data_IF_038973300511
#
_entry.id   IF_038973300511
#
_cell.length_a   1.000
_cell.length_b   1.000
_cell.length_c   1.000
_cell.angle_alpha   90.00
_cell.angle_beta   90.00
_cell.angle_gamma   90.00
#
_symmetry.space_group_name_H-M   'P 1'
#
loop_
_entity.id
_entity.type
_entity.pdbx_description
1 polymer ?
#
# COMPACT_ATOMS: atom_id res chain seq x y z
N UNK A 1 6.49 15.63 4.95
CA UNK A 1 5.32 14.65 5.82
C UNK A 1 3.40 14.82 6.18
N UNK A 2 3.12 14.36 5.51
CA UNK A 2 1.81 14.66 5.34
C UNK A 2 1.32 13.86 6.15
N UNK A 3 1.15 12.36 5.82
CA UNK A 3 0.80 11.81 6.52
C UNK A 3 0.60 11.99 7.94
N UNK A 4 1.61 12.26 8.67
CA UNK A 4 1.72 11.97 10.48
C UNK A 4 0.97 13.59 10.71
N UNK A 5 0.97 14.45 9.76
CA UNK A 5 -0.11 15.43 10.07
C UNK A 5 -1.67 15.31 10.01
N UNK A 6 -2.32 13.94 9.48
CA UNK A 6 -3.75 13.81 9.41
C UNK A 6 -4.14 12.61 10.58
N UNK A 7 -3.20 12.66 11.83
CA UNK A 7 -3.85 11.84 12.63
C UNK A 7 -3.88 10.39 12.42
N UNK A 8 -3.07 9.83 11.28
CA UNK A 8 -2.90 8.26 10.47
C UNK A 8 -1.58 7.74 11.18
N UNK A 9 -1.64 6.70 12.03
CA UNK A 9 -0.63 6.22 12.71
C UNK A 9 0.23 6.07 11.76
N UNK A 10 1.86 6.50 12.25
CA UNK A 10 3.07 5.86 11.41
C UNK A 10 3.38 5.45 10.71
N UNK A 11 2.98 5.45 9.38
CA UNK A 11 3.33 3.77 8.75
C UNK A 11 4.68 3.77 8.45
N UNK A 12 5.52 2.33 8.36
CA UNK A 12 6.71 1.63 8.25
C UNK A 12 6.74 1.84 6.91
N UNK A 13 8.02 2.15 6.51
CA UNK A 13 8.64 2.19 5.42
C UNK A 13 9.32 0.71 4.54
N UNK A 14 9.56 0.09 3.88
CA UNK A 14 10.20 -0.59 3.10
C UNK A 14 9.80 -2.34 3.89
N UNK A 15 8.81 -2.30 3.88
CA UNK A 15 7.92 -3.20 4.72
C UNK A 15 8.17 -4.68 4.00
N UNK A 16 8.97 -5.92 4.40
CA UNK A 16 9.11 -7.33 4.07
C UNK A 16 8.14 -8.16 4.27
N UNK A 17 7.01 -8.30 3.43
CA UNK A 17 6.32 -9.36 3.84
C UNK A 17 6.97 -10.61 3.16
N UNK A 18 7.36 -11.80 4.10
CA UNK A 18 7.57 -13.28 4.20
C UNK A 18 6.80 -14.02 3.54
N UNK A 19 7.33 -14.73 2.47
CA UNK A 19 6.50 -16.17 2.13
C UNK A 19 6.38 -17.09 3.82
N UNK A 20 5.69 -18.39 3.30
CA UNK A 20 5.72 -19.47 4.21
C UNK A 20 7.23 -20.35 4.19
N UNK A 21 7.98 -19.86 3.72
CA UNK A 21 9.40 -20.66 3.71
C UNK A 21 10.48 -19.46 3.99
N UNK A 22 10.05 -17.95 4.98
CA UNK A 22 10.57 -17.47 5.40
C UNK A 22 11.68 -15.96 4.46
N UNK A 23 11.03 -16.97 2.68
CA UNK A 23 11.84 -15.50 1.77
C UNK A 23 11.25 -14.61 1.77
N UNK A 24 11.67 -13.08 1.00
CA UNK A 24 10.71 -12.02 0.64
C UNK A 24 9.81 -11.94 -0.17
N UNK A 25 8.72 -12.55 -0.14
CA UNK A 25 7.65 -12.38 -1.23
C UNK A 25 7.64 -11.11 -1.80
N UNK A 26 7.39 -9.69 -0.89
CA UNK A 26 6.81 -8.73 -1.45
C UNK A 26 7.74 -7.49 -0.40
N UNK A 27 7.88 -6.59 -1.08
CA UNK A 27 8.31 -5.51 -0.63
C UNK A 27 7.13 -3.97 -0.58
N UNK A 28 6.52 -3.88 0.58
CA UNK A 28 5.65 -2.74 0.07
C UNK A 28 6.18 -1.42 0.66
N UNK A 29 6.41 -0.48 -0.26
CA UNK A 29 7.12 0.83 -0.03
C UNK A 29 6.60 1.41 0.90
N UNK A 30 5.36 1.74 1.83
CA UNK A 30 5.09 2.32 3.12
C UNK A 30 3.98 1.69 3.53
N UNK A 31 3.56 1.45 4.29
CA UNK A 31 2.35 1.05 5.22
C UNK A 31 2.04 0.50 6.50
N UNK A 32 1.62 -0.08 7.15
CA UNK A 32 0.56 -0.72 8.14
C UNK A 32 1.32 -2.28 8.68
N UNK A 33 2.19 -2.90 9.12
CA UNK A 33 2.22 -3.99 9.29
C UNK A 33 1.39 -5.10 10.47
N UNK A 34 0.81 -4.25 11.40
CA UNK A 34 -0.30 -4.81 12.37
C UNK A 34 -1.57 -4.91 11.91
N UNK A 35 -2.30 -4.01 10.72
CA UNK A 35 -3.23 -3.77 10.21
C UNK A 35 -3.34 -4.72 9.11
N UNK A 36 -2.05 -5.15 8.53
CA UNK A 36 -1.61 -5.50 7.00
C UNK A 36 -1.96 -4.72 6.32
N UNK A 37 -2.19 -2.77 5.98
CA UNK A 37 -2.19 -2.28 4.99
C UNK A 37 -1.11 -1.74 4.29
N UNK A 38 -1.05 -2.11 3.22
CA UNK A 38 0.28 -1.36 2.10
C UNK A 38 -0.15 -0.07 1.88
N UNK A 39 1.09 0.39 1.65
CA UNK A 39 0.28 1.46 0.25
C UNK A 39 1.33 1.99 -0.82
N UNK A 40 0.72 1.68 -1.87
CA UNK A 40 1.48 2.01 -2.91
C UNK A 40 1.83 3.42 -3.97
N UNK A 41 2.89 4.05 -4.21
CA UNK A 41 2.39 5.31 -4.52
C UNK A 41 2.54 4.72 -6.04
N UNK A 42 1.69 5.05 -7.16
CA UNK A 42 1.89 4.75 -8.44
C UNK A 42 2.63 6.38 -8.68
N UNK A 43 4.05 6.46 -9.14
CA UNK A 43 4.24 7.80 -9.81
C UNK A 43 4.61 6.71 -11.09
N UNK A 44 3.17 8.42 -11.48
CA UNK A 44 2.80 8.67 -12.94
C UNK A 44 3.14 7.35 -14.36
N UNK A 45 1.79 6.88 -14.28
CA UNK A 45 1.45 6.20 -15.23
C UNK A 45 2.28 4.67 -15.88
N UNK A 46 2.99 4.12 -14.59
CA UNK A 46 3.87 2.75 -14.85
C UNK A 46 2.41 1.87 -14.65
N UNK A 47 1.06 2.47 -14.08
CA UNK A 47 -0.23 1.40 -14.12
C UNK A 47 -0.64 0.62 -15.12
N UNK A 48 -0.62 1.46 -16.47
CA UNK A 48 -0.46 1.03 -17.99
C UNK A 48 0.49 -0.67 -18.42
N UNK A 49 1.88 -0.02 -17.84
CA UNK A 49 2.64 -1.61 -17.91
C UNK A 49 2.94 -2.15 -17.05
N UNK A 50 2.46 -1.78 -15.66
CA UNK A 50 2.38 -2.84 -14.65
C UNK A 50 1.52 -3.96 -14.23
N UNK A 51 0.56 -4.24 -15.36
CA UNK A 51 -0.42 -5.04 -15.92
C UNK A 51 -0.03 -6.59 -16.31
N UNK A 52 1.32 -6.28 -16.10
CA UNK A 52 2.01 -7.38 -16.15
C UNK A 52 1.34 -8.72 -15.20
N UNK A 53 1.30 -9.74 -15.05
CA UNK A 53 0.96 -11.38 -14.26
C UNK A 53 2.06 -11.11 -13.03
N UNK A 54 2.99 -10.89 -13.21
CA UNK A 54 3.71 -10.50 -11.93
C UNK A 54 3.35 -9.53 -10.82
N UNK A 55 2.37 -8.62 -11.44
CA UNK A 55 1.91 -7.32 -10.69
C UNK A 55 0.57 -7.78 -9.61
N UNK A 56 -0.09 -8.54 -11.02
CA UNK A 56 -1.42 -9.21 -10.58
C UNK A 56 -1.14 -10.44 -9.61
N UNK A 57 -0.17 -11.33 -9.63
CA UNK A 57 0.40 -12.47 -8.82
C UNK A 57 0.77 -12.06 -7.44
N UNK A 58 1.49 -10.94 -7.31
CA UNK A 58 2.03 -10.39 -5.85
C UNK A 58 1.05 -9.87 -5.34
N UNK A 59 -0.11 -9.19 -6.27
CA UNK A 59 -1.40 -8.44 -5.59
C UNK A 59 -2.29 -9.30 -4.80
N UNK A 60 -2.49 -10.55 -5.71
CA UNK A 60 -3.36 -11.68 -5.13
C UNK A 60 -2.57 -11.99 -4.37
N UNK A 61 -0.75 -12.79 -3.94
CA UNK A 61 -0.33 -13.28 -3.16
C UNK A 61 -0.74 -12.44 -1.80
N UNK A 62 -0.34 -11.16 -2.20
CA UNK A 62 -0.75 -9.88 -0.65
C UNK A 62 -1.66 -10.18 0.07
N UNK A 63 -2.79 -10.10 -1.29
CA UNK A 63 -4.71 -10.73 -0.99
C UNK A 63 -4.75 -11.74 0.36
N UNK A 64 -4.40 -12.74 -0.22
CA UNK A 64 -4.17 -14.36 0.39
C UNK A 64 -3.42 -14.29 1.37
N UNK A 65 -2.28 -13.33 2.02
CA UNK A 65 -1.40 -13.39 3.26
C UNK A 65 -2.27 -12.59 4.23
N UNK A 66 -3.49 -11.72 4.04
CA UNK A 66 -4.43 -10.98 4.30
C UNK A 66 -3.81 -9.56 4.14
N UNK A 67 -3.35 -8.97 3.40
CA UNK A 67 -2.40 -7.54 2.86
C UNK A 67 -3.65 -7.04 2.16
N UNK A 68 -4.37 -5.54 2.73
CA UNK A 68 -4.68 -5.03 1.83
C UNK A 68 -3.99 -3.57 1.49
N UNK A 69 -3.86 -3.82 -0.01
CA UNK A 69 -2.81 -2.62 -1.09
C UNK A 69 -3.79 -1.65 -1.28
N UNK A 70 -3.45 -0.64 -0.81
CA UNK A 70 -4.23 0.75 -1.29
C UNK A 70 -3.41 1.37 -2.18
N UNK A 71 -3.23 1.32 -3.10
CA UNK A 71 -3.00 2.28 -4.57
C UNK A 71 -3.50 3.71 -4.39
N UNK A 72 -2.11 4.39 -4.49
CA UNK A 72 -1.99 5.69 -4.43
C UNK A 72 -1.56 6.49 -5.80
N UNK A 73 -2.16 7.58 -6.42
CA UNK A 73 -1.64 7.80 -7.58
C UNK A 73 -0.83 9.39 -7.34
N UNK A 74 0.44 9.33 -7.55
CA UNK A 74 1.13 10.27 -7.04
C UNK A 74 0.70 11.78 -7.52
N UNK A 75 -0.04 12.19 -8.76
CA UNK A 75 -0.97 13.15 -9.02
C UNK A 75 -2.05 13.25 -8.39
N UNK A 76 -2.40 12.31 -7.83
CA UNK A 76 -3.49 12.17 -6.72
C UNK A 76 -3.15 12.66 -5.44
N UNK A 77 -2.16 12.36 -5.17
CA UNK A 77 -1.75 12.69 -3.93
C UNK A 77 -1.17 14.46 -4.00
N UNK A 78 -0.22 14.79 -4.74
CA UNK A 78 0.11 16.05 -5.06
C UNK A 78 -1.17 17.38 -5.38
N UNK A 79 -2.53 16.49 -6.20
CA UNK A 79 -3.55 17.56 -6.35
C UNK A 79 -4.10 17.73 -5.51
N UNK A 80 -4.53 16.15 -5.01
CA UNK A 80 -5.87 16.36 -4.23
C UNK A 80 -5.52 15.28 -2.95
N UNK A 81 -4.21 16.03 -2.35
CA UNK A 81 -4.10 15.18 -1.22
C UNK A 81 -5.06 14.70 0.27
N UNK A 82 -6.07 14.96 0.32
CA UNK A 82 -7.37 14.92 0.99
C UNK A 82 -7.87 13.61 0.92
N UNK A 83 -8.24 13.00 -0.59
CA UNK A 83 -8.99 11.95 -1.05
C UNK A 83 -8.00 11.12 -0.86
N UNK A 84 -6.88 10.94 -0.60
CA UNK A 84 -6.07 9.93 -0.18
C UNK A 84 -5.60 9.79 1.19
N UNK A 85 -6.17 10.66 1.97
CA UNK A 85 -6.18 10.74 3.18
C UNK A 85 -7.28 9.67 4.03
N UNK A 86 -8.27 10.04 3.14
CA UNK A 86 -9.73 9.75 3.61
C UNK A 86 -9.66 7.98 2.79
N UNK A 87 -9.13 7.84 1.94
CA UNK A 87 -8.99 6.21 1.12
C UNK A 87 -8.13 5.66 2.05
N UNK A 88 -6.98 5.71 2.69
CA UNK A 88 -6.13 5.28 3.83
C UNK A 88 -6.52 4.75 4.88
N UNK A 89 -7.51 5.82 5.23
CA UNK A 89 -7.92 5.97 6.92
C UNK A 89 -9.34 4.88 6.51
N UNK A 90 -10.01 4.79 5.31
CA UNK A 90 -10.99 4.30 5.55
C UNK A 90 -10.24 2.44 4.76
N UNK A 91 -9.43 2.25 5.32
CA UNK A 91 -8.54 1.47 4.75
C UNK A 91 -8.06 0.53 6.43
N UNK A 92 -7.51 1.53 7.20
CA UNK A 92 -7.48 1.12 8.21
C UNK A 92 -8.61 0.71 9.26
N UNK A 93 -9.25 1.69 9.30
CA UNK A 93 -10.35 1.51 9.49
C UNK A 93 -11.24 -0.06 9.53
N UNK A 94 -11.23 -0.44 8.43
CA UNK A 94 -11.79 -1.97 8.43
C UNK A 94 -10.84 -3.17 8.59
N UNK A 95 -9.58 -2.47 9.08
CA UNK A 95 -8.59 -3.80 9.67
C UNK A 95 -8.58 -3.29 11.04
N UNK A 96 -8.98 -2.76 11.65
CA UNK A 96 -9.11 -2.58 13.52
C UNK A 96 -10.27 -3.02 13.99
#
# INVERSE_FOLDING_TARGET
MLVIRSGLPAPQTEIKVLDDWGAVAARIGMGWPECKVGVEFDSAGQWNNAASSDAVDRSAELEARGWTIVRVNAQTLKNRPDIVVAQVRHALVRRT
#
